data_IF_181926733273
#
_entry.id   IF_181926733273
#
_cell.length_a   1.000
_cell.length_b   1.000
_cell.length_c   1.000
_cell.angle_alpha   90.00
_cell.angle_beta   90.00
_cell.angle_gamma   90.00
#
_symmetry.space_group_name_H-M   'P 1'
#
loop_
_entity.id
_entity.type
_entity.pdbx_description
1 polymer ?
#
# COMPACT_ATOMS: atom_id res chain seq x y z
N UNK A 1 -18.09 -38.75 4.89
CA UNK A 1 -17.74 -37.46 4.59
C UNK A 1 -18.76 -36.62 4.65
N UNK A 2 -18.98 -35.61 5.81
CA UNK A 2 -19.53 -34.79 6.32
C UNK A 2 -18.67 -33.57 7.09
N UNK A 3 -17.67 -33.74 8.17
CA UNK A 3 -16.73 -33.46 8.31
C UNK A 3 -15.63 -32.63 7.34
N UNK A 4 -15.18 -33.32 6.64
CA UNK A 4 -14.02 -32.91 5.18
C UNK A 4 -15.27 -31.68 4.38
N UNK A 5 -16.22 -32.15 4.16
CA UNK A 5 -16.76 -30.64 3.28
C UNK A 5 -16.66 -29.48 3.98
N UNK A 6 -17.52 -29.50 5.32
CA UNK A 6 -17.09 -28.74 6.32
C UNK A 6 -15.89 -27.99 6.61
N UNK A 7 -14.67 -28.61 6.86
CA UNK A 7 -13.35 -28.69 6.65
C UNK A 7 -13.29 -27.62 5.69
N UNK A 8 -13.67 -28.32 4.33
CA UNK A 8 -12.99 -27.92 3.06
C UNK A 8 -13.64 -26.55 2.97
N UNK A 9 -14.99 -26.44 3.70
CA UNK A 9 -15.88 -24.97 3.37
C UNK A 9 -15.24 -23.51 4.14
N UNK A 10 -14.86 -24.33 5.36
CA UNK A 10 -14.37 -23.38 6.25
C UNK A 10 -12.72 -22.85 5.51
N UNK A 11 -12.26 -23.72 4.95
CA UNK A 11 -10.78 -23.26 4.52
C UNK A 11 -11.26 -22.21 3.03
N UNK A 12 -11.55 -22.35 2.21
CA UNK A 12 -12.54 -22.01 1.24
C UNK A 12 -12.83 -20.63 1.85
N UNK A 13 -13.36 -20.23 2.84
CA UNK A 13 -13.92 -19.20 3.27
C UNK A 13 -13.12 -18.24 4.04
N UNK A 14 -11.64 -18.65 4.90
CA UNK A 14 -10.83 -18.37 5.20
C UNK A 14 -9.70 -17.57 3.63
N UNK A 15 -9.71 -18.53 2.81
CA UNK A 15 -8.99 -18.25 1.66
C UNK A 15 -9.42 -17.00 0.99
N UNK A 16 -10.65 -16.88 0.57
CA UNK A 16 -11.39 -15.68 0.36
C UNK A 16 -11.47 -14.75 1.04
N UNK A 17 -11.62 -14.58 2.91
CA UNK A 17 -11.32 -13.64 3.28
C UNK A 17 -9.81 -13.08 3.14
N UNK A 18 -8.67 -14.13 3.45
CA UNK A 18 -7.22 -13.57 2.89
C UNK A 18 -7.44 -12.82 1.34
N UNK A 19 -8.24 -13.28 0.89
CA UNK A 19 -7.66 -12.63 -0.62
C UNK A 19 -8.80 -11.23 -0.67
N UNK A 20 -9.96 -11.00 -0.11
CA UNK A 20 -10.42 -10.08 0.17
C UNK A 20 -9.56 -8.60 0.82
N UNK A 21 -9.00 -9.07 2.24
CA UNK A 21 -8.10 -8.21 2.96
C UNK A 21 -6.70 -7.67 1.80
N UNK A 22 -6.14 -8.81 1.39
CA UNK A 22 -5.09 -8.55 0.26
C UNK A 22 -4.99 -7.81 -0.57
N UNK A 23 -6.57 -7.69 -1.32
CA UNK A 23 -7.02 -6.52 -2.26
C UNK A 23 -7.41 -5.19 -1.66
N UNK A 24 -7.70 -5.21 -0.50
CA UNK A 24 -8.33 -3.80 -0.28
C UNK A 24 -7.00 -3.15 0.35
N UNK A 25 -5.96 -4.02 1.27
CA UNK A 25 -4.50 -3.48 1.61
C UNK A 25 -3.78 -2.51 0.30
N UNK A 26 -3.57 -4.16 -0.50
CA UNK A 26 -2.91 -3.73 -1.81
C UNK A 26 -3.88 -2.29 -2.74
N UNK A 27 -4.96 -2.25 -2.25
CA UNK A 27 -5.32 -0.97 -3.39
C UNK A 27 -5.31 0.49 -2.18
N UNK A 28 -4.93 0.36 -0.87
CA UNK A 28 -5.25 1.60 0.05
C UNK A 28 -3.27 1.54 -0.32
N UNK A 29 -2.62 0.81 -0.19
CA UNK A 29 -0.89 0.88 -0.60
C UNK A 29 -0.81 1.96 -1.86
N UNK A 30 -1.22 1.83 -2.82
CA UNK A 30 -1.53 2.28 -3.93
C UNK A 30 -2.30 3.98 -3.71
N UNK A 31 -3.02 4.03 -3.01
CA UNK A 31 -3.47 5.01 -3.01
C UNK A 31 -2.56 6.17 -2.03
N UNK A 32 -1.71 5.52 -1.08
CA UNK A 32 -1.01 6.05 -0.40
C UNK A 32 0.13 6.60 -0.69
N UNK A 33 0.94 5.56 -1.75
CA UNK A 33 1.51 5.80 -2.87
C UNK A 33 1.39 7.27 -3.76
N UNK A 34 0.20 7.30 -4.37
CA UNK A 34 -0.24 8.14 -4.98
C UNK A 34 -0.36 9.38 -4.55
N UNK A 35 -0.78 9.23 -3.15
CA UNK A 35 -0.72 10.55 -2.23
C UNK A 35 0.70 10.94 -1.62
N UNK A 36 1.49 10.32 -1.43
CA UNK A 36 2.55 10.80 -1.18
C UNK A 36 3.47 11.44 -3.02
N UNK A 37 3.32 10.45 -3.76
CA UNK A 37 3.65 11.69 -5.13
C UNK A 37 2.74 13.13 -5.48
N UNK A 38 1.95 13.29 -5.47
CA UNK A 38 0.96 14.28 -5.09
C UNK A 38 1.76 15.08 -4.05
N UNK A 39 2.21 14.98 -2.74
CA UNK A 39 2.48 15.29 -2.00
C UNK A 39 4.19 16.02 -2.26
N UNK A 40 4.56 15.40 -2.63
CA UNK A 40 6.21 15.63 -3.18
C UNK A 40 6.38 16.41 -4.70
N UNK A 41 5.31 16.22 -5.46
CA UNK A 41 5.22 17.35 -6.29
C UNK A 41 4.68 18.54 -6.06
N UNK A 42 4.01 18.84 -4.97
CA UNK A 42 3.17 19.99 -4.81
C UNK A 42 4.69 20.82 -3.68
N UNK A 43 5.03 19.73 -2.96
CA UNK A 43 6.29 19.92 -1.79
C UNK A 43 7.55 21.10 -2.87
N UNK A 44 7.60 20.10 -3.97
CA UNK A 44 8.63 20.79 -5.19
C UNK A 44 8.46 22.36 -5.32
N UNK A 45 7.27 22.26 -6.36
CA UNK A 45 6.81 23.45 -6.65
C UNK A 45 6.61 24.60 -5.74
N UNK A 46 5.95 24.36 -4.88
CA UNK A 46 5.83 25.42 -3.65
C UNK A 46 7.64 25.63 -3.05
N UNK A 47 8.36 24.56 -3.14
CA UNK A 47 9.75 25.11 -2.43
C UNK A 47 10.56 26.08 -3.39
N UNK A 48 10.45 25.62 -4.84
CA UNK A 48 10.90 26.41 -5.80
C UNK A 48 10.89 27.47 -5.74
N UNK A 49 9.32 28.23 -5.71
CA UNK A 49 8.97 29.20 -5.40
C UNK A 49 9.31 30.18 -4.08
N UNK A 50 9.17 29.31 -2.80
CA UNK A 50 9.41 29.86 -1.47
C UNK A 50 11.16 30.37 -1.84
N UNK A 51 12.22 29.47 -2.38
CA UNK A 51 13.17 29.62 -2.47
C UNK A 51 13.57 31.29 -3.56
N UNK A 52 13.08 31.09 -4.40
CA UNK A 52 12.81 32.55 -5.29
C UNK A 52 12.89 33.43 -4.99
N UNK A 53 11.54 33.63 -3.96
CA UNK A 53 11.29 34.63 -2.82
C UNK A 53 11.93 34.90 -2.05
N UNK A 54 12.91 34.43 -1.55
CA UNK A 54 13.82 34.42 -0.45
C UNK A 54 14.85 35.18 -0.92
N UNK A 55 15.60 34.61 -2.10
CA UNK A 55 16.73 35.04 -2.94
C UNK A 55 16.19 36.61 -3.49
N UNK A 56 15.01 36.62 -4.24
CA UNK A 56 14.86 38.14 -4.19
C UNK A 56 14.76 39.36 -3.33
N UNK A 57 14.13 38.41 -1.69
CA UNK A 57 14.21 39.20 -0.79
C UNK A 57 15.33 39.58 -0.37
N UNK A 58 16.28 39.04 -0.36
CA UNK A 58 17.91 39.16 -0.29
C UNK A 58 18.62 39.89 -0.92
N UNK A 59 18.31 39.80 -2.30
CA UNK A 59 18.84 40.69 -3.15
C UNK A 59 18.50 42.49 -3.10
N UNK A 60 17.11 42.48 -2.87
CA UNK A 60 16.44 43.32 -2.57
C UNK A 60 17.52 43.99 -1.47
N UNK A 61 17.46 43.36 -0.15
CA UNK A 61 17.99 43.68 1.06
C UNK A 61 19.35 44.12 0.79
N UNK A 62 20.22 43.50 0.19
CA UNK A 62 21.60 43.96 -0.69
C UNK A 62 21.57 45.01 -0.99
N UNK A 63 20.90 45.40 -2.02
CA UNK A 63 20.85 46.31 -3.10
C UNK A 63 20.36 47.46 -2.56
N UNK A 64 19.57 47.74 -1.07
CA UNK A 64 19.14 48.85 0.00
C UNK A 64 20.38 49.11 1.02
N UNK A 65 21.16 48.27 1.46
CA UNK A 65 22.34 48.08 2.34
C UNK A 65 23.44 49.06 1.45
N UNK A 66 23.43 48.41 0.26
CA UNK A 66 24.43 49.70 -0.88
C UNK A 66 23.51 50.94 -0.92
N UNK A 67 22.94 51.54 -1.38
CA UNK A 67 22.22 52.27 -1.30
C UNK A 67 22.52 53.01 -0.02
N UNK A 68 22.25 53.01 1.15
CA UNK A 68 22.40 53.21 2.52
C UNK A 68 24.13 53.99 2.66
N UNK A 69 25.20 52.34 2.53
CA UNK A 69 26.42 53.31 2.08
C UNK A 69 26.67 54.14 1.26
N UNK A 70 26.43 54.49 0.15
CA UNK A 70 26.01 56.06 -0.85
C UNK A 70 25.49 56.89 0.54
N UNK A 71 24.56 56.76 0.54
CA UNK A 71 23.88 57.76 1.31
C UNK A 71 25.02 58.42 2.51
N UNK A 72 25.37 57.13 3.49
CA UNK A 72 26.24 57.57 4.60
C UNK A 72 27.54 58.17 4.04
N UNK A 73 28.23 57.57 2.84
CA UNK A 73 29.51 58.43 2.31
C UNK A 73 28.97 59.70 1.82
N UNK A 74 27.78 60.54 1.15
CA UNK A 74 27.54 61.31 0.48
C UNK A 74 27.49 62.33 2.07
N UNK A 75 26.71 61.70 3.19
CA UNK A 75 26.80 62.81 4.14
C UNK A 75 28.27 62.75 5.23
N UNK A 76 28.98 62.31 4.73
CA UNK A 76 30.09 61.82 5.32
C UNK A 76 31.30 63.25 4.54
N UNK A 77 30.97 63.68 3.37
CA UNK A 77 31.73 64.53 2.75
C UNK A 77 31.00 65.67 2.33
N UNK A 78 29.85 65.77 2.98
CA UNK A 78 29.03 67.04 2.83
C UNK A 78 29.38 68.05 3.21
N UNK A 79 29.33 69.33 2.71
CA UNK A 79 29.66 70.90 3.03
C UNK A 79 28.37 71.82 2.11
N UNK A 80 27.32 71.33 2.05
CA UNK A 80 25.79 72.01 1.62
C UNK A 80 25.24 73.07 2.69
N UNK A 81 24.51 73.85 2.20
CA UNK A 81 23.22 74.30 2.95
C UNK A 81 22.77 73.44 4.48
N UNK A 82 22.18 73.82 5.69
CA UNK A 82 20.79 73.32 6.96
C UNK A 82 20.13 72.92 5.90
N UNK A 83 19.24 73.36 4.97
CA UNK A 83 18.23 72.66 4.60
C UNK A 83 18.73 71.60 3.38
N UNK A 84 19.69 71.51 2.33
CA UNK A 84 20.23 70.14 1.80
C UNK A 84 21.07 69.33 2.98
N UNK A 85 20.95 69.84 4.04
CA UNK A 85 21.68 68.61 4.98
C UNK A 85 20.32 68.11 5.26
N UNK A 86 19.42 69.20 5.76
CA UNK A 86 18.06 68.06 6.66
C UNK A 86 17.52 66.96 5.47
N UNK A 87 17.47 66.96 4.21
CA UNK A 87 17.11 66.84 3.45
C UNK A 87 17.56 65.14 3.19
N UNK A 88 19.01 65.21 3.32
CA UNK A 88 19.59 64.30 3.22
C UNK A 88 19.70 63.54 4.75
N UNK A 89 19.27 64.01 5.48
CA UNK A 89 19.34 63.19 6.60
C UNK A 89 18.03 62.51 6.60
N UNK A 90 16.94 63.15 6.12
CA UNK A 90 15.32 62.60 5.55
C UNK A 90 15.36 61.16 4.99
N UNK A 91 16.62 61.76 3.71
CA UNK A 91 17.03 60.18 2.67
C UNK A 91 17.24 59.21 3.80
N UNK A 92 18.65 59.49 4.27
CA UNK A 92 19.04 58.64 5.13
C UNK A 92 18.06 57.54 5.88
N UNK A 93 17.82 58.37 6.92
CA UNK A 93 16.38 57.65 7.61
C UNK A 93 15.25 57.27 6.87
N UNK A 94 14.83 57.81 6.04
CA UNK A 94 14.20 56.34 5.00
C UNK A 94 14.42 55.20 4.85
N UNK A 95 15.77 54.83 4.34
CA UNK A 95 16.60 54.24 4.02
C UNK A 95 16.80 53.29 4.73
N UNK A 96 17.03 53.74 6.12
CA UNK A 96 17.29 52.56 7.33
C UNK A 96 15.51 52.07 7.36
N UNK A 97 14.56 52.75 7.12
CA UNK A 97 13.25 52.12 7.28
C UNK A 97 13.35 51.17 6.73
N UNK A 98 13.42 51.55 5.16
CA UNK A 98 12.96 50.52 4.16
C UNK A 98 14.10 49.29 4.57
N UNK A 99 15.13 49.15 4.67
CA UNK A 99 16.12 47.79 5.22
C UNK A 99 15.75 47.31 6.38
N UNK A 100 15.07 47.99 7.30
CA UNK A 100 14.28 47.33 8.17
C UNK A 100 13.01 46.47 7.92
N UNK A 101 12.22 47.08 7.67
CA UNK A 101 11.18 46.50 7.04
C UNK A 101 11.44 45.11 5.87
N UNK A 102 12.54 45.54 5.00
CA UNK A 102 12.95 44.78 4.35
C UNK A 102 13.54 43.49 5.04
N UNK A 103 14.18 43.26 5.85
CA UNK A 103 14.57 42.25 6.44
C UNK A 103 13.90 41.96 7.75
N UNK A 104 12.78 42.70 8.28
CA UNK A 104 11.62 41.72 8.99
C UNK A 104 10.59 40.70 7.78
N UNK A 105 11.09 41.37 6.86
CA UNK A 105 9.89 40.63 5.49
C UNK A 105 10.67 39.46 4.91
N UNK A 106 12.06 39.68 5.05
CA UNK A 106 13.04 38.64 4.45
C UNK A 106 12.92 37.54 5.44
N UNK A 107 13.34 38.21 6.93
CA UNK A 107 13.25 37.44 7.99
C UNK A 107 11.94 36.43 7.82
N UNK A 108 10.99 36.99 8.07
CA UNK A 108 9.32 36.06 8.29
C UNK A 108 9.04 34.92 6.86
N UNK A 109 9.41 35.69 5.87
CA UNK A 109 10.59 34.90 4.60
C UNK A 109 10.62 33.52 5.03
N UNK A 110 11.94 33.50 5.48
CA UNK A 110 12.50 32.45 5.86
C UNK A 110 12.65 31.52 6.74
N UNK A 111 11.66 32.01 7.56
CA UNK A 111 10.94 31.58 9.00
C UNK A 111 9.65 30.28 8.49
N UNK A 112 8.72 30.97 7.43
CA UNK A 112 7.66 30.29 6.92
C UNK A 112 8.31 29.35 6.30
N UNK A 113 9.20 29.64 5.40
CA UNK A 113 9.88 28.49 4.37
C UNK A 113 10.11 27.16 5.51
N UNK A 114 11.01 27.70 6.01
CA UNK A 114 11.58 26.63 7.51
C UNK A 114 10.10 25.45 7.90
N UNK A 115 9.31 26.21 8.64
CA UNK A 115 8.30 25.74 9.28
C UNK A 115 7.49 24.65 8.28
N UNK A 116 7.26 25.23 7.04
CA UNK A 116 6.58 24.45 5.85
C UNK A 116 7.23 23.38 5.52
N UNK A 117 8.89 23.54 5.83
CA UNK A 117 9.74 22.10 5.05
C UNK A 117 9.61 21.32 6.61
N UNK A 118 9.41 21.62 8.14
CA UNK A 118 9.15 21.04 8.78
C UNK A 118 7.68 19.89 9.16
N UNK A 119 6.70 20.71 8.33
CA UNK A 119 5.10 20.34 8.26
C UNK A 119 5.24 19.27 6.83
N UNK A 120 5.81 19.36 5.82
CA UNK A 120 5.76 18.30 5.29
C UNK A 120 6.67 17.18 5.02
N UNK A 121 8.09 17.64 5.59
CA UNK A 121 8.65 16.14 6.60
C UNK A 121 8.13 15.35 7.26
N UNK A 122 7.36 16.31 8.24
CA UNK A 122 6.47 15.11 9.30
C UNK A 122 5.14 14.62 8.47
N UNK A 123 4.73 15.21 7.25
CA UNK A 123 3.69 14.40 6.56
C UNK A 123 3.85 13.55 5.86
N UNK A 124 5.23 13.55 5.28
CA UNK A 124 5.81 12.39 4.25
C UNK A 124 6.31 11.11 5.31
N UNK A 125 6.84 11.61 6.68
CA UNK A 125 7.16 10.61 7.23
C UNK A 125 5.75 9.97 7.75
N UNK A 126 4.89 10.21 7.94
CA UNK A 126 3.42 9.91 8.41
C UNK A 126 3.25 8.69 7.36
N UNK A 127 3.13 9.42 6.72
CA UNK A 127 2.84 8.26 5.04
C UNK A 127 3.56 7.08 4.61
N UNK A 128 4.58 7.42 4.60
CA UNK A 128 5.66 6.40 4.59
C UNK A 128 5.75 5.16 5.59
N UNK A 129 5.37 5.92 6.74
CA UNK A 129 5.17 4.73 8.01
C UNK A 129 4.21 3.91 7.39
N UNK A 130 3.45 4.62 7.69
CA UNK A 130 1.97 3.92 6.84
C UNK A 130 2.17 3.25 6.17
N UNK A 131 2.82 3.37 5.33
CA UNK A 131 2.86 2.39 3.66
C UNK A 131 3.69 1.38 4.30
N UNK A 132 4.72 1.51 5.11
CA UNK A 132 5.69 0.06 5.79
C UNK A 132 4.62 -0.73 6.34
N UNK A 133 3.68 0.06 7.22
CA UNK A 133 3.55 -0.77 8.07
C UNK A 133 2.42 -1.89 6.87
N UNK A 134 1.60 -1.05 6.39
CA UNK A 134 0.62 -1.78 5.23
C UNK A 134 1.12 -2.52 4.25
N UNK A 135 2.40 -2.91 3.48
CA UNK A 135 3.55 -3.35 3.12
C UNK A 135 3.77 -4.48 3.52
N UNK A 136 3.94 -4.43 5.30
CA UNK A 136 4.01 -5.41 5.81
C UNK A 136 3.06 -6.50 6.11
N UNK A 137 1.80 -6.00 6.14
CA UNK A 137 0.42 -6.73 6.57
C UNK A 137 0.04 -7.43 4.80
N UNK A 138 0.41 -6.85 4.02
CA UNK A 138 0.35 -7.25 2.50
C UNK A 138 1.58 -8.85 2.60
N UNK A 139 2.50 -8.37 2.53
CA UNK A 139 3.59 -9.40 2.62
C UNK A 139 2.74 -10.56 3.75
N UNK A 140 2.48 -10.57 5.09
CA UNK A 140 2.21 -11.71 6.10
C UNK A 140 0.89 -12.04 5.40
N UNK A 141 -0.14 -11.35 5.05
CA UNK A 141 -1.16 -11.75 4.40
C UNK A 141 -1.21 -12.65 2.98
N UNK A 142 -0.53 -12.45 2.17
CA UNK A 142 0.23 -13.20 0.90
C UNK A 142 1.00 -14.41 0.98
N UNK A 143 1.41 -14.24 2.51
CA UNK A 143 2.47 -15.41 2.66
C UNK A 143 1.76 -16.72 3.60
N UNK A 144 0.91 -15.98 3.97
CA UNK A 144 -0.42 -17.03 4.77
C UNK A 144 -1.66 -17.57 3.66
N UNK A 145 -1.74 -16.83 3.09
CA UNK A 145 -2.69 -17.29 1.60
C UNK A 145 -1.69 -17.99 0.69
N UNK A 146 -0.34 -18.09 0.13
CA UNK A 146 0.21 -18.96 0.43
C UNK A 146 0.65 -20.31 0.55
N UNK A 147 0.57 -20.36 2.02
CA UNK A 147 0.35 -21.37 2.92
C UNK A 147 -0.84 -22.18 2.69
N UNK A 148 -1.93 -21.72 2.91
CA UNK A 148 -3.47 -22.02 2.75
C UNK A 148 -3.66 -22.51 1.99
N UNK A 149 -3.27 -22.02 0.47
CA UNK A 149 -3.29 -22.73 -0.60
C UNK A 149 -2.68 -24.18 -0.86
N UNK A 150 -1.25 -24.03 -0.58
CA UNK A 150 -0.04 -25.34 -0.17
C UNK A 150 -1.30 -26.61 0.53
N UNK A 151 -1.65 -26.02 1.87
CA UNK A 151 -2.12 -26.77 2.41
C UNK A 151 -3.77 -27.43 1.80
N UNK A 152 -4.22 -26.82 0.98
CA UNK A 152 -5.59 -27.20 0.60
C UNK A 152 -5.37 -28.36 -0.43
N UNK A 153 -4.00 -27.73 -1.16
CA UNK A 153 -3.46 -29.05 -2.07
C UNK A 153 -2.99 -30.43 -1.94
N UNK A 154 -2.75 -30.14 -0.64
CA UNK A 154 -1.89 -31.42 -0.24
C UNK A 154 -2.65 -32.60 0.46
N UNK A 155 -3.70 -32.01 1.57
CA UNK A 155 -4.76 -32.16 2.22
C UNK A 155 -5.92 -32.85 1.45
N UNK A 156 -6.23 -31.94 0.53
CA UNK A 156 -7.56 -32.08 -0.66
C UNK A 156 -7.36 -33.25 -1.68
N UNK A 157 -5.87 -33.02 -2.42
CA UNK A 157 -5.58 -33.75 -3.65
C UNK A 157 -5.16 -34.82 -2.81
N UNK A 158 -4.41 -35.53 -1.26
CA UNK A 158 -4.39 -36.94 -0.91
C UNK A 158 -5.65 -37.88 -0.80
N UNK A 159 -6.95 -36.83 0.01
CA UNK A 159 -7.97 -37.49 0.46
C UNK A 159 -9.02 -38.08 -1.07
N UNK A 160 -8.54 -37.07 -2.15
CA UNK A 160 -9.24 -37.82 -3.17
C UNK A 160 -8.93 -39.00 -3.79
N UNK A 161 -7.46 -38.88 -3.57
CA UNK A 161 -6.60 -40.43 -4.27
C UNK A 161 -6.71 -41.38 -3.59
N UNK A 162 -7.11 -41.55 -2.08
CA UNK A 162 -7.77 -42.46 -1.14
C UNK A 162 -9.17 -43.02 -1.47
N UNK A 163 -9.85 -41.92 -1.56
CA UNK A 163 -11.33 -41.65 -2.09
C UNK A 163 -11.48 -43.00 -2.80
N UNK A 164 -10.66 -42.59 -3.95
CA UNK A 164 -10.67 -43.23 -5.78
C UNK A 164 -9.79 -44.69 -5.45
N UNK A 165 -8.80 -44.32 -4.72
CA UNK A 165 -8.15 -46.14 -4.46
C UNK A 165 -9.12 -46.96 -3.53
N UNK A 166 -10.17 -46.31 -2.45
CA UNK A 166 -11.25 -47.38 -1.49
C UNK A 166 -11.86 -47.90 -2.18
N UNK A 167 -12.33 -46.47 -3.33
CA UNK A 167 -13.77 -47.14 -3.95
C UNK A 167 -13.06 -48.24 -5.57
N UNK A 168 -12.45 -48.06 -5.64
CA UNK A 168 -11.98 -49.14 -6.46
C UNK A 168 -11.80 -50.45 -5.83
N UNK A 169 -11.62 -50.53 -4.70
CA UNK A 169 -11.12 -51.97 -3.78
C UNK A 169 -12.52 -52.37 -3.49
N UNK A 170 -13.61 -51.33 -3.30
CA UNK A 170 -14.84 -51.87 -2.71
C UNK A 170 -15.79 -52.37 -4.26
N UNK A 171 -15.27 -51.82 -5.67
CA UNK A 171 -15.61 -52.39 -6.54
C UNK A 171 -15.15 -54.22 -6.78
N UNK A 172 -13.62 -54.20 -6.87
CA UNK A 172 -12.98 -55.32 -6.65
C UNK A 172 -13.96 -56.71 -5.51
N UNK A 173 -14.03 -55.95 -4.47
CA UNK A 173 -15.09 -56.95 -3.56
C UNK A 173 -16.33 -57.05 -3.73
N UNK A 174 -17.08 -56.01 -4.61
CA UNK A 174 -18.50 -56.13 -5.12
C UNK A 174 -18.12 -57.22 -5.97
N UNK A 175 -17.61 -57.26 -7.38
CA UNK A 175 -17.30 -58.58 -8.24
C UNK A 175 -16.98 -59.42 -7.60
N UNK A 176 -16.01 -59.97 -6.64
CA UNK A 176 -15.86 -61.04 -6.16
C UNK A 176 -16.73 -61.83 -5.27
N UNK A 177 -17.27 -60.79 -4.80
CA UNK A 177 -18.95 -61.45 -4.07
C UNK A 177 -19.86 -61.92 -5.17
N UNK A 178 -19.85 -61.13 -5.96
CA UNK A 178 -20.99 -61.49 -6.99
C UNK A 178 -20.64 -62.97 -7.99
N UNK A 179 -19.31 -62.91 -7.65
CA UNK A 179 -18.49 -63.66 -8.69
C UNK A 179 -18.92 -65.23 -7.33
N UNK A 180 -17.96 -65.19 -6.43
CA UNK A 180 -18.70 -66.50 -5.31
C UNK A 180 -20.33 -66.66 -5.52
N UNK A 181 -21.34 -65.29 -5.32
CA UNK A 181 -22.61 -65.52 -5.25
C UNK A 181 -23.17 -66.68 -6.37
N UNK A 182 -22.67 -65.84 -7.50
CA UNK A 182 -22.82 -66.28 -9.02
C UNK A 182 -22.57 -68.25 -8.91
N UNK A 183 -21.27 -68.73 -8.39
CA UNK A 183 -20.28 -69.88 -8.65
C UNK A 183 -21.63 -70.56 -7.69
N UNK A 184 -21.94 -70.27 -6.37
CA UNK A 184 -22.69 -70.99 -5.26
C UNK A 184 -24.00 -71.41 -5.96
N UNK A 185 -24.77 -70.42 -6.24
CA UNK A 185 -26.10 -70.96 -7.15
C UNK A 185 -26.04 -71.62 -8.32
N UNK A 186 -24.82 -71.40 -8.91
CA UNK A 186 -24.56 -72.20 -10.12
C UNK A 186 -24.17 -73.95 -9.39
N UNK A 187 -23.28 -73.67 -8.43
CA UNK A 187 -23.56 -75.65 -7.50
C UNK A 187 -24.36 -76.32 -6.91
N UNK A 188 -25.36 -74.80 -6.55
CA UNK A 188 -26.83 -75.25 -5.70
C UNK A 188 -27.47 -75.99 -6.99
N UNK A 189 -27.52 -75.53 -8.15
CA UNK A 189 -28.67 -75.82 -9.72
C UNK A 189 -28.19 -77.08 -9.66
N UNK A 190 -26.82 -77.16 -10.11
CA UNK A 190 -26.42 -78.40 -10.16
C UNK A 190 -26.71 -79.60 -8.97
N UNK A 191 -26.80 -79.24 -8.46
CA UNK A 191 -26.71 -80.36 -7.10
C UNK A 191 -28.05 -80.65 -7.21
N UNK A 192 -28.69 -79.67 -7.69
CA UNK A 192 -30.56 -79.56 -7.42
C UNK A 192 -31.19 -78.93 -8.51
N UNK A 193 -31.26 -79.70 -9.67
CA UNK A 193 -31.57 -79.27 -10.85
C UNK A 193 -33.12 -78.93 -10.74
N UNK A 194 -33.41 -77.87 -11.52
CA UNK A 194 -35.01 -77.50 -11.74
C UNK A 194 -35.38 -78.84 -12.30
N UNK A 195 -36.72 -79.58 -11.59
CA UNK A 195 -37.28 -80.46 -12.49
C UNK A 195 -38.07 -79.69 -13.68
N UNK A 196 -37.63 -80.08 -14.79
CA UNK A 196 -38.38 -80.05 -15.62
C UNK A 196 -39.67 -80.48 -16.06
N UNK A 197 -40.64 -79.28 -15.57
CA UNK A 197 -42.93 -79.34 -15.86
C UNK A 197 -42.68 -79.47 -17.20
N UNK A 198 -41.98 -80.22 -18.19
CA UNK A 198 -42.40 -80.48 -19.63
C UNK A 198 -43.35 -81.42 -19.72
N UNK A 199 -44.51 -80.50 -20.04
CA UNK A 199 -45.49 -81.44 -20.24
C UNK A 199 -45.59 -82.06 -21.51
N UNK A 200 -45.30 -83.13 -21.27
CA UNK A 200 -45.87 -84.22 -22.77
C UNK A 200 -46.99 -85.07 -22.26
N UNK A 201 -48.07 -84.79 -23.01
CA UNK A 201 -49.43 -85.66 -23.73
C UNK A 201 -49.18 -87.34 -23.22
N UNK A 202 -50.37 -87.54 -22.46
CA UNK A 202 -51.27 -88.16 -22.62
C UNK A 202 -52.21 -88.74 -21.66
#
# INVERSE_FOLDING_TARGET
GYWMEIEKALLLGEEKSLESQLTSDTKEVRELRARLDKLSQHYRQWKSHSLDNISSLKAQLISYERQLEQLEKLQATFDGDTDEETALLEKLKLQHELIETTRKVFEDAEFHHMEEEINNEAQREEITKSLSELDRRVFAVQAELVQLQSQNRVSFGASAKEIQSLEKKRQELIKDLQHVITNKIFLFWRKFPPYNIFVGNL
#
